data_IF_237626718290
#
_entry.id   IF_237626718290
#
_cell.length_a   1.000
_cell.length_b   1.000
_cell.length_c   1.000
_cell.angle_alpha   90.00
_cell.angle_beta   90.00
_cell.angle_gamma   90.00
#
_symmetry.space_group_name_H-M   'P 1'
#
loop_
_entity.id
_entity.type
_entity.pdbx_description
1 polymer ?
#
# COMPACT_ATOMS: atom_id res chain seq x y z
N UNK A 1 56.57 34.77 -0.33
CA UNK A 1 56.67 33.16 0.08
C UNK A 1 55.82 32.79 0.88
N UNK A 2 54.52 32.10 0.77
CA UNK A 2 53.71 31.48 -0.55
C UNK A 2 52.87 30.49 0.35
N UNK A 3 51.74 30.76 1.42
CA UNK A 3 50.63 30.39 2.40
C UNK A 3 49.91 29.69 0.87
N UNK A 4 50.22 28.77 -0.13
CA UNK A 4 49.01 27.78 -0.87
C UNK A 4 49.20 26.61 -0.76
N UNK A 5 48.74 25.92 0.45
CA UNK A 5 48.63 24.25 0.04
C UNK A 5 47.82 23.57 1.19
N UNK A 6 46.94 24.04 1.93
CA UNK A 6 46.07 23.59 2.97
C UNK A 6 44.56 23.41 3.13
N UNK A 7 43.60 23.90 1.61
CA UNK A 7 42.69 23.84 1.65
C UNK A 7 41.81 22.48 1.55
N UNK A 8 42.91 21.73 0.30
CA UNK A 8 41.81 20.81 -0.38
C UNK A 8 41.67 19.17 0.37
N UNK A 9 42.41 19.03 1.68
CA UNK A 9 42.54 17.81 2.20
C UNK A 9 41.14 17.79 3.01
N UNK A 10 40.33 18.95 3.53
CA UNK A 10 39.16 19.03 4.32
C UNK A 10 37.69 18.72 3.76
N UNK A 11 37.70 19.13 2.15
CA UNK A 11 36.63 18.76 1.81
C UNK A 11 36.15 17.13 1.49
N UNK A 12 37.29 16.87 0.67
CA UNK A 12 37.13 15.14 0.49
C UNK A 12 36.65 14.29 1.74
N UNK A 13 37.33 14.53 3.38
CA UNK A 13 36.56 14.25 3.79
C UNK A 13 35.37 14.18 4.73
N UNK A 14 34.97 15.37 4.76
CA UNK A 14 33.12 15.75 4.66
C UNK A 14 32.28 15.14 3.39
N UNK A 15 32.84 15.02 2.49
CA UNK A 15 32.09 14.36 1.73
C UNK A 15 32.26 12.64 1.86
N UNK A 16 33.00 11.97 2.26
CA UNK A 16 33.41 10.48 2.12
C UNK A 16 32.42 10.21 3.67
N UNK A 17 31.96 10.95 4.90
CA UNK A 17 31.50 11.05 5.72
C UNK A 17 30.20 11.16 5.62
N UNK A 18 29.84 11.94 4.88
CA UNK A 18 28.24 12.25 4.37
C UNK A 18 27.61 10.96 3.56
N UNK A 19 28.76 10.66 2.45
CA UNK A 19 27.91 8.73 1.34
C UNK A 19 28.49 8.09 2.47
N UNK A 20 29.00 7.67 3.85
CA UNK A 20 28.68 7.05 4.71
C UNK A 20 27.78 7.00 5.75
N UNK A 21 27.41 8.11 6.56
CA UNK A 21 26.14 7.98 6.94
C UNK A 21 24.80 7.69 5.91
N UNK A 22 24.65 8.38 4.82
CA UNK A 22 23.89 7.88 3.68
C UNK A 22 23.56 6.33 3.49
N UNK A 23 25.02 5.59 3.27
CA UNK A 23 25.13 4.57 3.77
C UNK A 23 24.65 3.18 4.53
N UNK A 24 24.80 3.97 5.72
CA UNK A 24 24.32 3.54 6.77
C UNK A 24 22.94 3.44 7.23
N UNK A 25 22.23 4.69 6.63
CA UNK A 25 20.80 5.41 6.62
C UNK A 25 20.45 4.18 5.68
N UNK A 26 20.69 3.85 4.81
CA UNK A 26 20.20 2.66 3.95
C UNK A 26 20.28 1.19 4.02
N UNK A 27 21.27 0.69 4.75
CA UNK A 27 21.20 -0.49 5.50
C UNK A 27 20.28 -0.16 6.67
N UNK A 28 20.11 1.01 7.77
CA UNK A 28 18.76 0.97 8.66
C UNK A 28 17.66 0.90 7.91
N UNK A 29 17.25 1.31 7.12
CA UNK A 29 15.78 1.58 6.95
C UNK A 29 15.78 0.15 6.01
N UNK A 30 16.33 -1.38 5.51
CA UNK A 30 16.40 -2.45 5.45
C UNK A 30 15.92 -3.40 6.75
N UNK A 31 16.24 -3.15 8.06
CA UNK A 31 15.88 -3.98 9.04
C UNK A 31 14.63 -4.07 9.68
N UNK A 32 13.44 -3.17 8.75
CA UNK A 32 11.78 -3.44 9.36
C UNK A 32 11.03 -4.17 8.28
N UNK A 33 11.88 -4.91 6.93
CA UNK A 33 11.58 -6.02 6.26
C UNK A 33 11.63 -6.89 6.89
N UNK A 34 10.57 -7.82 7.25
CA UNK A 34 10.36 -9.38 7.60
C UNK A 34 11.10 -10.13 6.91
N UNK A 35 12.18 -11.18 6.99
CA UNK A 35 12.88 -11.95 6.00
C UNK A 35 12.07 -13.23 5.38
N UNK A 36 12.46 -13.76 4.54
CA UNK A 36 11.52 -14.13 3.24
C UNK A 36 11.16 -15.47 4.30
N UNK A 37 12.13 -15.64 5.33
CA UNK A 37 11.86 -17.26 5.97
C UNK A 37 10.64 -16.84 7.33
N UNK A 38 10.81 -15.78 8.04
CA UNK A 38 9.33 -15.68 8.57
C UNK A 38 8.37 -15.01 7.79
N UNK A 39 8.41 -14.52 6.60
CA UNK A 39 6.98 -14.25 5.86
C UNK A 39 6.69 -15.46 5.24
N UNK A 40 7.25 -16.73 5.19
CA UNK A 40 7.19 -17.91 4.30
C UNK A 40 5.99 -18.57 5.64
N UNK A 41 6.40 -18.57 7.01
CA UNK A 41 6.08 -19.47 8.12
C UNK A 41 4.51 -18.86 8.32
N UNK A 42 4.74 -17.18 7.93
CA UNK A 42 3.03 -16.34 8.19
C UNK A 42 2.27 -16.75 7.14
N UNK A 43 2.73 -17.28 6.32
CA UNK A 43 1.72 -17.43 4.52
C UNK A 43 1.21 -18.89 5.08
N UNK A 44 2.21 -19.86 5.25
CA UNK A 44 1.92 -21.46 5.59
C UNK A 44 0.77 -21.46 6.42
N UNK A 45 0.84 -20.69 7.54
CA UNK A 45 -0.35 -21.09 8.59
C UNK A 45 -1.64 -20.30 8.49
N UNK A 46 -1.45 -19.24 7.76
CA UNK A 46 -2.73 -18.51 7.09
C UNK A 46 -3.22 -18.73 5.86
N UNK A 47 -2.80 -20.17 5.32
CA UNK A 47 -2.81 -20.40 4.23
C UNK A 47 -4.56 -20.82 3.60
N UNK A 48 -5.63 -21.27 4.36
CA UNK A 48 -6.82 -21.84 3.73
C UNK A 48 -7.94 -20.74 4.33
N UNK A 49 -8.18 -20.30 5.49
CA UNK A 49 -9.62 -20.03 6.44
C UNK A 49 -10.25 -19.82 5.67
N UNK A 50 -9.93 -18.36 4.88
CA UNK A 50 -10.96 -17.62 4.27
C UNK A 50 -10.70 -17.66 2.58
N UNK A 51 -10.13 -18.34 1.79
CA UNK A 51 -9.87 -18.31 0.06
C UNK A 51 -11.36 -18.41 0.32
N UNK A 52 -12.70 -19.21 0.63
CA UNK A 52 -13.36 -19.36 0.03
C UNK A 52 -14.08 -17.87 -0.26
N UNK A 53 -14.14 -17.16 0.77
CA UNK A 53 -14.88 -15.68 0.87
C UNK A 53 -13.99 -15.02 -0.26
N UNK A 54 -12.99 -15.26 -0.69
CA UNK A 54 -11.60 -14.05 -0.89
C UNK A 54 -12.14 -14.69 -2.98
N UNK A 55 -11.90 -15.71 -2.71
CA UNK A 55 -13.11 -16.65 -3.98
C UNK A 55 -14.21 -15.87 -5.14
N UNK A 56 -15.33 -16.14 -3.59
CA UNK A 56 -16.37 -16.15 -4.17
C UNK A 56 -16.56 -14.56 -4.05
N UNK A 57 -15.97 -13.43 -3.37
CA UNK A 57 -16.06 -11.56 -3.57
C UNK A 57 -15.27 -11.37 -4.77
N UNK A 58 -13.88 -11.82 -5.20
CA UNK A 58 -13.58 -11.54 -6.18
C UNK A 58 -14.28 -12.25 -7.62
N UNK A 59 -14.60 -12.86 -8.03
CA UNK A 59 -15.47 -13.51 -8.44
C UNK A 59 -16.52 -12.56 -8.86
N UNK A 60 -17.55 -12.40 -7.86
CA UNK A 60 -18.69 -11.29 -8.01
C UNK A 60 -18.10 -9.62 -8.64
N UNK A 61 -17.06 -9.24 -8.12
CA UNK A 61 -17.13 -7.71 -8.34
C UNK A 61 -15.56 -7.57 -9.62
N UNK A 62 -14.90 -8.84 -9.96
CA UNK A 62 -13.66 -8.46 -10.71
C UNK A 62 -13.71 -9.50 -11.04
N UNK A 63 -14.15 -10.42 -11.70
CA UNK A 63 -14.75 -11.99 -12.46
C UNK A 63 -12.93 -12.69 -12.71
N UNK A 64 -12.47 -12.57 -13.44
CA UNK A 64 -11.65 -13.94 -13.57
C UNK A 64 -10.33 -13.21 -12.79
N UNK A 65 -10.14 -11.42 -12.08
CA UNK A 65 -8.81 -11.13 -11.53
C UNK A 65 -8.61 -12.38 -10.60
N UNK A 66 -7.00 -12.52 -10.56
CA UNK A 66 -6.82 -13.67 -9.19
C UNK A 66 -7.36 -12.86 -7.79
N UNK A 67 -7.85 -13.61 -7.30
CA UNK A 67 -8.45 -13.46 -5.83
C UNK A 67 -7.48 -13.32 -4.75
N UNK A 68 -5.89 -13.73 -5.01
CA UNK A 68 -5.23 -13.99 -4.09
C UNK A 68 -4.87 -12.27 -3.70
N UNK A 69 -4.71 -11.85 -4.60
CA UNK A 69 -4.71 -10.10 -4.64
C UNK A 69 -5.45 -9.40 -3.60
N UNK A 70 -5.96 -10.08 -3.25
CA UNK A 70 -7.56 -9.51 -1.97
C UNK A 70 -6.91 -10.24 -0.52
N UNK A 71 -6.16 -11.07 -0.59
CA UNK A 71 -5.93 -12.16 0.68
C UNK A 71 -4.70 -11.28 0.48
N UNK A 72 -3.57 -10.92 -0.28
CA UNK A 72 -2.31 -10.41 -0.16
C UNK A 72 -2.81 -9.08 0.48
N UNK A 73 -3.76 -7.96 0.17
CA UNK A 73 -4.32 -7.03 0.89
C UNK A 73 -4.56 -6.99 2.40
N UNK A 74 -5.23 -8.22 2.71
CA UNK A 74 -5.67 -8.57 4.14
C UNK A 74 -4.67 -9.08 4.64
N UNK A 75 -3.74 -9.62 4.46
CA UNK A 75 -2.14 -10.20 4.71
C UNK A 75 -1.75 -8.59 5.46
N UNK A 76 -1.52 -8.18 4.62
CA UNK A 76 -0.80 -6.70 4.48
C UNK A 76 -2.01 -5.67 5.89
N UNK A 77 -2.97 -5.71 5.55
CA UNK A 77 -3.82 -5.06 6.59
C UNK A 77 -4.37 -5.52 8.10
N UNK A 78 -4.24 -6.60 8.33
CA UNK A 78 -5.07 -7.78 9.61
C UNK A 78 -3.68 -8.80 10.13
N UNK A 79 -2.75 -9.03 9.25
CA UNK A 79 -2.85 -10.51 9.25
C UNK A 79 -3.64 -11.38 9.03
N UNK A 80 -4.19 -11.25 8.53
CA UNK A 80 -5.30 -12.16 8.66
C UNK A 80 -6.46 -12.45 9.95
N UNK A 81 -5.87 -11.39 10.65
CA UNK A 81 -6.81 -11.40 11.98
C UNK A 81 -8.56 -10.53 12.38
N UNK A 82 -9.42 -11.50 12.05
CA UNK A 82 -10.92 -11.26 12.00
C UNK A 82 -10.83 -9.47 13.13
N UNK A 83 -10.35 -10.04 14.43
CA UNK A 83 -10.90 -8.99 15.72
C UNK A 83 -10.28 -7.42 15.43
N UNK A 84 -9.39 -7.52 14.28
CA UNK A 84 -7.86 -6.71 14.43
C UNK A 84 -8.68 -5.26 14.38
N UNK A 85 -7.99 -4.13 15.06
CA UNK A 85 -8.48 -2.84 15.69
C UNK A 85 -7.28 -2.05 15.36
N UNK A 86 -7.13 -1.44 14.69
CA UNK A 86 -6.02 -0.28 14.35
C UNK A 86 -6.41 0.89 15.48
N UNK A 87 -4.87 1.88 15.57
CA UNK A 87 -5.40 3.09 16.46
C UNK A 87 -5.99 3.97 15.85
N UNK A 88 -6.40 4.29 14.76
CA UNK A 88 -7.23 4.52 13.60
C UNK A 88 -8.73 4.61 13.84
N UNK A 89 -9.30 3.19 14.11
CA UNK A 89 -10.27 2.97 14.20
C UNK A 89 -10.21 1.96 12.61
N UNK A 90 -10.01 1.25 12.32
CA UNK A 90 -9.96 0.62 11.07
C UNK A 90 -9.98 -1.03 11.80
N UNK A 91 -10.85 -2.11 11.05
CA UNK A 91 -11.78 -2.89 11.98
C UNK A 91 -11.68 -3.86 11.17
N UNK A 92 -11.54 -5.55 11.31
CA UNK A 92 -11.41 -6.68 10.83
C UNK A 92 -10.33 -6.73 10.05
N UNK A 93 -10.25 -7.95 8.97
CA UNK A 93 -9.24 -8.81 8.25
C UNK A 93 -9.18 -7.81 6.92
N UNK A 94 -10.08 -7.12 6.81
CA UNK A 94 -9.65 -5.35 5.24
C UNK A 94 -9.47 -4.49 6.28
N UNK A 95 -9.33 -3.74 7.30
CA UNK A 95 -9.14 -2.83 8.10
C UNK A 95 -9.90 -1.59 7.70
N UNK A 96 -11.45 -2.03 7.37
CA UNK A 96 -12.09 -0.86 6.54
C UNK A 96 -12.44 0.06 8.30
N UNK A 97 -12.60 1.35 7.65
CA UNK A 97 -12.84 2.67 8.37
C UNK A 97 -14.09 2.18 9.15
N UNK A 98 -14.95 2.61 10.37
CA UNK A 98 -16.17 2.77 10.18
C UNK A 98 -17.42 3.09 9.60
N UNK A 99 -17.17 4.39 9.24
CA UNK A 99 -17.87 4.93 8.01
C UNK A 99 -18.01 4.42 6.81
N UNK A 100 -17.00 3.81 6.07
CA UNK A 100 -16.88 2.88 4.76
C UNK A 100 -18.01 1.85 4.85
N UNK A 101 -17.20 0.79 6.07
CA UNK A 101 -17.93 -0.06 6.43
C UNK A 101 -19.56 -0.05 6.78
N UNK A 102 -20.40 0.93 7.38
CA UNK A 102 -21.30 1.08 7.54
C UNK A 102 -21.78 1.57 6.63
N UNK A 103 -21.36 2.33 5.37
CA UNK A 103 -22.09 2.63 4.50
C UNK A 103 -22.20 1.30 3.08
N UNK A 104 -20.94 0.67 3.06
CA UNK A 104 -21.05 -0.58 1.99
C UNK A 104 -22.15 -1.77 2.59
N UNK A 105 -21.98 -1.43 3.66
CA UNK A 105 -23.02 -2.77 4.72
C UNK A 105 -24.68 -2.38 4.21
N UNK A 106 -24.72 -1.10 4.10
CA UNK A 106 -25.88 -0.55 3.95
C UNK A 106 -26.68 -0.79 2.45
N UNK A 107 -25.62 -0.40 1.62
CA UNK A 107 -25.36 -0.85 0.42
C UNK A 107 -26.02 -2.21 -0.22
N UNK A 108 -25.38 -2.72 0.37
CA UNK A 108 -25.30 -4.20 -0.02
C UNK A 108 -25.43 -5.66 0.69
N UNK A 109 -26.65 -4.70 2.25
CA UNK A 109 -27.18 -5.81 3.16
C UNK A 109 -26.19 -6.68 3.87
N UNK A 110 -25.06 -6.10 4.32
CA UNK A 110 -24.29 -6.87 5.33
C UNK A 110 -24.98 -6.57 6.76
N UNK A 111 -24.44 -7.30 8.23
CA UNK A 111 -24.43 -7.51 9.25
C UNK A 111 -23.77 -6.14 9.78
N UNK A 112 -24.57 -5.33 10.88
CA UNK A 112 -23.78 -4.50 11.47
C UNK A 112 -22.21 -4.45 11.77
N UNK A 113 -21.85 -5.65 12.11
CA UNK A 113 -20.70 -5.98 12.81
C UNK A 113 -19.59 -6.06 11.50
N UNK A 114 -18.57 -5.23 11.80
CA UNK A 114 -17.11 -5.69 10.63
C UNK A 114 -16.09 -6.87 11.25
N UNK A 115 -16.96 -7.26 12.60
CA UNK A 115 -15.54 -8.16 12.49
C UNK A 115 -16.09 -9.47 11.98
N UNK A 116 -17.36 -9.80 11.56
CA UNK A 116 -17.91 -11.19 10.71
C UNK A 116 -16.90 -10.85 9.65
N UNK A 117 -16.18 -12.14 9.07
CA UNK A 117 -14.88 -12.26 8.60
C UNK A 117 -15.33 -12.39 7.27
N UNK A 118 -16.67 -12.80 6.82
CA UNK A 118 -17.43 -13.00 5.58
C UNK A 118 -18.15 -11.84 4.88
N UNK A 119 -18.78 -10.70 6.35
CA UNK A 119 -19.17 -9.48 5.98
C UNK A 119 -17.48 -8.50 5.54
N UNK A 120 -16.99 -8.70 6.17
CA UNK A 120 -15.79 -7.85 6.41
C UNK A 120 -15.00 -7.82 4.91
N UNK A 121 -14.67 -9.09 4.55
CA UNK A 121 -13.73 -9.38 2.96
C UNK A 121 -14.55 -9.23 2.04
N UNK A 122 -16.09 -9.33 2.01
CA UNK A 122 -17.44 -8.74 1.46
C UNK A 122 -17.25 -7.50 1.19
N UNK A 123 -17.32 -6.45 1.75
CA UNK A 123 -16.84 -5.41 1.93
C UNK A 123 -15.96 -4.86 1.77
N UNK A 124 -14.72 -4.99 1.68
CA UNK A 124 -13.24 -4.62 1.53
C UNK A 124 -13.41 -4.58 0.11
N UNK A 125 -13.87 -6.10 -0.56
CA UNK A 125 -13.39 -6.37 -2.33
C UNK A 125 -14.62 -5.21 -2.89
N UNK A 126 -15.33 -4.95 -2.32
CA UNK A 126 -16.58 -4.10 -3.27
C UNK A 126 -15.81 -2.87 -2.71
N UNK A 127 -15.18 -2.29 -1.68
CA UNK A 127 -14.48 -0.99 -1.51
C UNK A 127 -13.30 -0.83 -2.63
N UNK A 128 -12.65 -1.95 -2.75
CA UNK A 128 -11.66 -2.13 -3.77
C UNK A 128 -12.47 -1.61 -5.29
N UNK A 129 -13.68 -1.95 -5.43
CA UNK A 129 -13.93 -1.96 -6.88
C UNK A 129 -14.66 -0.11 -7.29
N UNK A 130 -14.83 0.37 -5.75
CA UNK A 130 -14.91 1.71 -5.82
C UNK A 130 -13.75 2.45 -6.21
N UNK A 131 -12.83 1.83 -5.73
CA UNK A 131 -11.26 2.81 -6.20
C UNK A 131 -10.69 2.30 -7.26
N UNK A 132 -10.86 1.13 -7.90
CA UNK A 132 -10.61 1.05 -9.06
C UNK A 132 -11.93 1.53 -10.27
N UNK A 133 -12.50 1.93 -10.04
CA UNK A 133 -13.76 2.44 -11.13
C UNK A 133 -13.68 4.32 -10.76
N UNK A 134 -13.05 4.68 -9.88
CA UNK A 134 -12.53 6.03 -9.33
C UNK A 134 -11.49 6.20 -10.80
N UNK A 135 -10.52 5.45 -11.28
CA UNK A 135 -9.52 5.57 -12.27
C UNK A 135 -9.78 5.29 -13.45
N UNK A 136 -10.51 6.53 -14.21
CA UNK A 136 -11.41 6.31 -15.35
C UNK A 136 -10.06 5.93 -16.46
N UNK A 137 -8.97 6.90 -16.65
CA UNK A 137 -8.12 7.54 -17.54
C UNK A 137 -7.72 5.79 -17.85
N UNK A 138 -7.50 6.02 -19.03
CA UNK A 138 -6.46 4.86 -19.77
C UNK A 138 -5.28 4.34 -19.05
N UNK A 139 -4.89 3.10 -18.86
CA UNK A 139 -3.85 3.11 -17.95
C UNK A 139 -3.43 1.39 -17.87
N UNK A 140 -2.35 0.84 -18.21
CA UNK A 140 -2.10 -0.99 -18.20
C UNK A 140 -3.12 -1.40 -16.85
N UNK A 141 -3.63 -2.20 -16.66
CA UNK A 141 -3.95 -3.26 -15.43
C UNK A 141 -3.18 -3.31 -14.57
N UNK A 142 -2.05 -3.32 -14.75
CA UNK A 142 -0.75 -2.85 -13.33
C UNK A 142 -0.98 -1.63 -13.02
N UNK A 143 -1.11 -0.84 -13.11
CA UNK A 143 -1.30 0.68 -12.91
C UNK A 143 -2.55 0.54 -12.29
N UNK A 144 -3.48 0.06 -12.51
CA UNK A 144 -4.84 0.37 -12.11
C UNK A 144 -5.03 -0.54 -11.31
N UNK A 145 -4.11 -1.55 -10.99
CA UNK A 145 -3.86 -2.10 -9.60
C UNK A 145 -3.44 -1.61 -8.62
N UNK A 146 -2.41 -0.95 -8.78
CA UNK A 146 -1.40 0.11 -7.86
C UNK A 146 -2.35 1.06 -7.15
N UNK A 147 -2.95 1.76 -8.28
CA UNK A 147 -3.90 3.20 -7.70
C UNK A 147 -5.24 2.68 -6.93
N UNK A 148 -5.55 1.30 -7.21
CA UNK A 148 -6.95 0.83 -6.50
C UNK A 148 -6.00 0.69 -5.12
N UNK A 149 -5.24 -0.46 -5.27
CA UNK A 149 -4.63 -0.02 -3.93
C UNK A 149 -4.04 1.35 -2.64
N UNK A 150 -3.49 1.80 -3.51
CA UNK A 150 -2.92 3.14 -3.39
C UNK A 150 -4.29 3.90 -2.72
N UNK A 151 -5.29 3.87 -3.76
CA UNK A 151 -6.47 4.75 -3.11
C UNK A 151 -7.37 4.26 -2.06
N UNK A 152 -7.38 2.82 -1.90
CA UNK A 152 -8.12 1.98 -0.57
C UNK A 152 -6.91 2.26 0.88
N UNK A 153 -5.71 2.74 0.84
CA UNK A 153 -4.93 3.16 1.59
C UNK A 153 -4.91 4.44 2.04
N UNK A 154 -4.98 5.71 1.10
CA UNK A 154 -4.84 6.86 1.40
C UNK A 154 -5.76 7.54 1.68
N UNK A 155 -6.96 6.86 0.20
CA UNK A 155 -8.17 7.41 0.01
C UNK A 155 -7.80 8.16 -1.75
N UNK A 156 -8.93 8.03 -2.54
CA UNK A 156 -8.60 8.48 -4.14
C UNK A 156 -8.12 9.72 -4.08
N UNK A 157 -9.10 11.10 -3.08
CA UNK A 157 -8.61 11.92 -3.26
C UNK A 157 -7.20 12.76 -3.06
N UNK A 158 -5.96 11.86 -2.05
CA UNK A 158 -4.97 12.36 -2.25
C UNK A 158 -4.06 11.82 -2.99
N UNK A 159 -4.35 10.54 -3.69
CA UNK A 159 -3.87 10.09 -4.65
C UNK A 159 -3.49 11.19 -6.05
N UNK A 160 -5.19 11.78 -6.20
CA UNK A 160 -5.15 12.70 -7.29
C UNK A 160 -4.81 14.12 -6.90
N UNK A 161 -4.50 14.26 -5.85
CA UNK A 161 -3.55 15.48 -5.21
C UNK A 161 -2.21 15.58 -5.38
N UNK A 162 -1.58 14.04 -5.20
CA UNK A 162 -0.14 13.78 -5.72
C UNK A 162 -0.01 13.84 -7.19
N UNK A 163 -1.03 13.13 -8.25
CA UNK A 163 -1.09 13.12 -9.52
C UNK A 163 -0.54 14.58 -10.00
N UNK A 164 -1.98 15.60 -9.30
CA UNK A 164 -1.46 17.07 -9.80
C UNK A 164 -0.08 17.75 -9.68
N UNK A 165 0.45 17.13 -8.29
CA UNK A 165 1.38 17.56 -8.07
C UNK A 165 2.82 17.74 -8.86
N UNK A 166 2.75 16.14 -9.07
CA UNK A 166 3.90 15.61 -10.09
C UNK A 166 3.51 16.39 -11.38
N UNK A 167 2.47 16.63 -12.43
CA UNK A 167 1.95 17.00 -13.58
C UNK A 167 2.28 18.82 -13.57
N UNK A 168 2.19 19.27 -12.33
CA UNK A 168 2.20 20.74 -12.55
C UNK A 168 3.95 21.16 -11.81
N UNK A 169 4.73 20.27 -11.18
CA UNK A 169 5.85 20.43 -11.37
C UNK A 169 6.84 19.91 -12.61
N UNK A 170 6.38 19.56 -13.25
CA UNK A 170 6.65 18.49 -14.85
C UNK A 170 7.85 17.57 -14.19
N UNK A 171 7.24 17.00 -13.16
CA UNK A 171 8.16 15.68 -12.77
C UNK A 171 7.87 14.22 -13.61
N UNK A 172 6.81 13.92 -14.46
CA UNK A 172 6.49 13.19 -14.98
C UNK A 172 4.66 13.21 -15.68
N UNK A 173 4.31 12.36 -16.57
CA UNK A 173 3.03 12.31 -17.15
C UNK A 173 2.08 12.04 -15.98
N UNK A 174 2.46 12.02 -14.79
CA UNK A 174 0.80 11.70 -13.84
C UNK A 174 0.17 10.33 -14.28
N UNK A 175 0.97 9.55 -15.07
CA UNK A 175 -0.19 8.44 -15.15
C UNK A 175 0.60 7.25 -15.04
N UNK A 176 1.51 7.15 -14.25
CA UNK A 176 1.82 5.89 -13.90
C UNK A 176 2.58 6.10 -12.26
N UNK A 177 2.16 4.87 -11.21
CA UNK A 177 2.00 5.20 -10.02
C UNK A 177 4.13 5.64 -9.62
N UNK A 178 4.84 4.97 -10.37
CA UNK A 178 5.73 5.05 -9.84
C UNK A 178 6.60 6.66 -10.02
N UNK A 179 5.49 7.18 -10.82
CA UNK A 179 5.71 8.67 -11.02
C UNK A 179 5.05 9.50 -9.57
N UNK A 180 3.44 9.00 -9.59
CA UNK A 180 2.37 9.65 -8.74
C UNK A 180 2.96 10.05 -7.76
N UNK A 181 3.60 8.07 -6.72
CA UNK A 181 4.28 8.45 -5.14
C UNK A 181 5.26 9.51 -5.19
N UNK A 182 5.57 10.45 -6.36
CA UNK A 182 6.58 11.17 -6.19
C UNK A 182 6.26 12.35 -5.44
N UNK A 183 4.64 12.34 -6.14
CA UNK A 183 4.13 13.61 -5.34
C UNK A 183 3.31 13.28 -4.10
N UNK A 184 3.60 12.11 -3.51
CA UNK A 184 2.45 11.99 -2.31
C UNK A 184 3.31 12.56 -1.01
N UNK A 185 4.77 12.66 -0.68
CA UNK A 185 5.19 13.63 0.44
C UNK A 185 4.38 15.04 0.34
N UNK A 186 4.29 15.53 -0.81
CA UNK A 186 3.90 17.12 -1.08
C UNK A 186 2.01 17.24 -0.49
N UNK A 187 1.80 16.01 -0.44
CA UNK A 187 0.44 16.23 -0.16
C UNK A 187 0.39 15.13 1.31
N UNK A 188 0.67 14.36 1.62
CA UNK A 188 0.57 13.71 3.16
C UNK A 188 1.35 13.74 4.05
N UNK A 189 2.87 14.56 3.61
CA UNK A 189 3.92 14.09 4.68
C UNK A 189 4.43 13.19 4.56
N UNK A 190 4.55 12.65 5.94
CA UNK A 190 4.96 11.77 6.59
C UNK A 190 4.70 10.60 6.18
N UNK A 191 3.32 10.61 6.14
CA UNK A 191 2.19 9.57 6.18
C UNK A 191 2.22 9.12 4.13
N UNK A 192 3.23 9.75 3.45
CA UNK A 192 3.04 9.30 2.28
C UNK A 192 4.19 7.64 2.21
N UNK A 193 5.09 7.42 3.27
CA UNK A 193 5.71 6.25 3.24
C UNK A 193 4.72 5.23 3.30
N UNK A 194 3.81 5.20 4.44
CA UNK A 194 3.03 3.95 4.75
C UNK A 194 2.05 3.71 3.33
N UNK A 195 1.79 4.74 2.32
CA UNK A 195 0.61 4.76 0.96
C UNK A 195 1.60 3.88 0.13
N UNK A 196 2.93 4.30 -0.03
CA UNK A 196 4.04 3.61 -0.69
C UNK A 196 4.75 2.39 -0.58
N UNK A 197 4.50 1.93 0.99
CA UNK A 197 5.32 0.72 1.01
C UNK A 197 3.65 -0.42 1.44
N UNK A 198 2.58 -0.09 1.39
CA UNK A 198 1.63 -0.26 1.48
C UNK A 198 1.31 -1.16 -0.02
N UNK A 199 1.63 -0.76 -0.93
CA UNK A 199 1.03 -0.99 -2.32
C UNK A 199 2.66 -1.60 -2.51
N UNK A 200 3.87 -1.81 -2.07
CA UNK A 200 5.13 -2.80 -2.62
C UNK A 200 4.90 -4.16 -1.41
N UNK A 201 3.95 -3.64 -0.38
CA UNK A 201 3.74 -4.80 0.56
C UNK A 201 2.22 -6.08 -0.27
N UNK A 202 1.58 -5.51 -0.56
CA UNK A 202 0.72 -5.88 -1.35
C UNK A 202 0.82 -6.79 -2.02
N UNK A 203 1.66 -6.11 -3.45
CA UNK A 203 2.30 -6.82 -4.79
C UNK A 203 3.65 -8.00 -3.73
N UNK A 204 4.14 -7.84 -2.99
CA UNK A 204 5.02 -8.69 -2.38
C UNK A 204 4.62 -9.81 -1.52
N UNK A 205 3.11 -9.58 -0.85
CA UNK A 205 2.51 -10.67 -0.46
C UNK A 205 1.49 -11.67 -1.84
N UNK A 206 1.53 -10.77 -2.48
CA UNK A 206 0.94 -11.78 -3.87
C UNK A 206 1.41 -12.67 -4.25
N UNK A 207 2.84 -12.02 -4.62
CA UNK A 207 4.31 -13.08 -4.74
C UNK A 207 4.18 -14.27 -4.46
N UNK A 208 4.03 -14.02 -2.77
CA UNK A 208 4.82 -15.35 -1.86
C UNK A 208 3.20 -16.54 -2.09
N UNK A 209 1.98 -15.89 -2.52
CA UNK A 209 0.74 -16.60 -2.43
C UNK A 209 0.80 -17.55 -3.81
N UNK A 210 1.62 -16.96 -5.22
CA UNK A 210 1.66 -17.48 -6.08
C UNK A 210 1.86 -19.50 -6.22
#
# INVERSE_FOLDING_TARGET
MGLRGYVFCFLGLAFLLSLFQSFEMLILSDESRPTPAQDRHLTRDLTQRYDGYFRKYTRTYFGRMPWKWFKAQSIQESRLEPNAKSSAGAMGLMQLMPGTYKEIAREIGLPPTPYDPRANIHAGIRYNLECLNFWTERRSWQEKLRLMFASYNAGSGNIVRAQKVVREQNFCSGRRWDCIKQGLPHVTGRHSQETIHYVDKVEYYYSMLR
#
